data_IF_239535912522
#
_entry.id   IF_239535912522
#
_cell.length_a   1.000
_cell.length_b   1.000
_cell.length_c   1.000
_cell.angle_alpha   90.00
_cell.angle_beta   90.00
_cell.angle_gamma   90.00
#
_symmetry.space_group_name_H-M   'P 1'
#
loop_
_entity.id
_entity.type
_entity.pdbx_description
1 polymer ?
#
# COMPACT_ATOMS: atom_id res chain seq x y z
N UNK A 1 5.80 -18.91 -5.10
CA UNK A 1 4.40 -19.21 -4.92
C UNK A 1 3.55 -18.93 -3.64
N UNK A 2 4.55 -19.07 -2.39
CA UNK A 2 4.10 -18.96 -1.56
C UNK A 2 4.04 -17.60 -0.64
N UNK A 3 5.31 -16.76 -0.63
CA UNK A 3 4.88 -15.43 -1.06
C UNK A 3 3.39 -14.66 -1.22
N UNK A 4 2.88 -15.22 -2.69
CA UNK A 4 2.07 -14.61 -3.24
C UNK A 4 0.75 -15.30 -2.43
N UNK A 5 0.23 -16.39 -1.56
CA UNK A 5 -0.52 -16.68 -0.93
C UNK A 5 -0.18 -16.62 0.48
N UNK A 6 0.50 -15.70 1.12
CA UNK A 6 0.75 -14.96 2.09
C UNK A 6 0.06 -13.41 2.16
N UNK A 7 0.56 -13.06 0.64
CA UNK A 7 -0.46 -11.91 -0.05
C UNK A 7 -1.80 -11.46 0.15
N UNK A 8 -2.57 -13.17 -0.42
CA UNK A 8 -3.65 -12.95 -0.77
C UNK A 8 -4.79 -13.16 0.73
N UNK A 9 -3.98 -13.92 1.50
CA UNK A 9 -4.45 -14.94 2.58
C UNK A 9 -4.78 -13.30 3.54
N UNK A 10 -3.43 -12.50 3.64
CA UNK A 10 -3.07 -10.84 4.15
C UNK A 10 -4.17 -9.86 4.12
N UNK A 11 -4.35 -9.95 2.63
CA UNK A 11 -5.54 -9.28 2.01
C UNK A 11 -6.39 -9.26 2.28
N UNK A 12 -6.85 -11.00 2.12
CA UNK A 12 -8.59 -11.18 2.74
C UNK A 12 -9.10 -11.29 4.04
N UNK A 13 -7.43 -11.33 5.15
CA UNK A 13 -7.77 -11.29 6.72
C UNK A 13 -8.38 -9.58 6.52
N UNK A 14 -7.10 -8.74 6.31
CA UNK A 14 -7.53 -7.39 6.19
C UNK A 14 -8.89 -7.03 5.82
N UNK A 15 -9.48 -7.65 4.83
CA UNK A 15 -10.47 -7.37 4.26
C UNK A 15 -12.16 -7.71 5.59
N UNK A 16 -11.86 -9.19 6.15
CA UNK A 16 -12.73 -9.41 7.07
C UNK A 16 -12.88 -9.13 8.25
N UNK A 17 -11.31 -8.22 8.81
CA UNK A 17 -11.11 -7.16 10.00
C UNK A 17 -12.24 -6.00 9.78
N UNK A 18 -11.75 -5.28 8.41
CA UNK A 18 -11.86 -4.00 8.35
C UNK A 18 -13.78 -4.23 7.94
N UNK A 19 -14.50 -5.45 7.49
CA UNK A 19 -15.58 -5.55 7.30
C UNK A 19 -16.17 -5.64 8.86
N UNK A 20 -15.96 -6.26 9.41
CA UNK A 20 -16.33 -6.66 10.81
C UNK A 20 -16.13 -5.63 12.03
N UNK A 21 -15.05 -4.61 11.69
CA UNK A 21 -14.66 -3.66 13.03
C UNK A 21 -14.81 -2.46 12.45
N UNK A 22 -15.13 -2.25 10.97
CA UNK A 22 -14.82 -0.84 10.81
C UNK A 22 -15.82 0.39 11.58
N UNK A 23 -17.08 -0.32 12.14
CA UNK A 23 -18.01 0.45 12.35
C UNK A 23 -17.57 0.86 13.86
N UNK A 24 -16.92 0.26 14.42
CA UNK A 24 -16.15 0.47 16.08
C UNK A 24 -14.97 1.10 15.84
N UNK A 25 -14.01 1.13 15.26
CA UNK A 25 -12.95 2.10 14.81
C UNK A 25 -13.34 3.58 14.09
N UNK A 26 -14.91 3.60 13.30
CA UNK A 26 -15.36 5.15 13.11
C UNK A 26 -15.18 5.83 13.84
N UNK A 27 -14.04 7.15 13.38
CA UNK A 27 -13.94 8.32 13.79
C UNK A 27 -14.61 9.55 13.22
N UNK A 28 -15.08 10.58 13.73
CA UNK A 28 -16.16 11.26 13.25
C UNK A 28 -16.25 11.48 11.56
N UNK A 29 -17.14 9.82 11.60
CA UNK A 29 -17.51 9.18 10.10
C UNK A 29 -16.71 8.96 9.43
N UNK A 30 -15.71 9.00 9.86
CA UNK A 30 -13.99 8.46 8.61
C UNK A 30 -13.67 7.07 8.91
N UNK A 31 -13.48 5.75 8.39
CA UNK A 31 -13.52 4.72 8.44
C UNK A 31 -11.83 4.95 7.66
N UNK A 32 -11.20 4.25 8.59
CA UNK A 32 -9.72 3.96 7.73
C UNK A 32 -9.75 2.90 6.80
N UNK A 33 -8.73 2.87 6.04
CA UNK A 33 -8.58 2.28 4.92
C UNK A 33 -7.60 0.91 5.37
N UNK A 34 -7.50 0.01 5.78
CA UNK A 34 -7.11 -0.46 6.78
C UNK A 34 -5.80 -1.92 5.22
N UNK A 35 -6.95 -1.72 3.95
CA UNK A 35 -6.33 -2.91 3.22
C UNK A 35 -4.81 -1.84 2.40
N UNK A 36 -4.61 -0.97 3.15
CA UNK A 36 -3.28 -0.36 2.74
C UNK A 36 -1.98 -0.72 3.39
N UNK A 37 -2.24 -1.40 4.66
CA UNK A 37 -1.64 -1.81 6.13
C UNK A 37 -0.76 -3.30 4.61
N UNK A 38 -1.25 -3.97 4.48
CA UNK A 38 -0.69 -5.50 3.94
C UNK A 38 0.19 -5.43 2.19
N UNK A 39 -0.02 -4.12 1.60
CA UNK A 39 -0.01 -3.59 0.42
C UNK A 39 1.55 -2.96 0.85
N UNK A 40 1.11 -2.27 1.96
CA UNK A 40 2.68 -1.28 2.15
C UNK A 40 3.67 -2.81 2.68
N UNK A 41 3.31 -3.19 4.24
CA UNK A 41 4.14 -4.32 4.64
C UNK A 41 4.84 -5.03 3.38
N UNK A 42 3.79 -5.54 2.97
CA UNK A 42 4.37 -6.76 1.59
C UNK A 42 5.36 -5.84 0.30
N UNK A 43 5.01 -4.90 0.19
CA UNK A 43 6.06 -3.86 -0.83
C UNK A 43 7.47 -3.99 0.39
N UNK A 44 7.34 -3.42 1.36
CA UNK A 44 8.73 -3.20 2.06
C UNK A 44 9.67 -4.75 2.24
N UNK A 45 8.09 -5.32 2.22
CA UNK A 45 9.15 -6.66 3.25
C UNK A 45 10.37 -7.61 2.42
N UNK A 46 10.04 -7.11 0.66
CA UNK A 46 11.00 -7.76 -0.30
C UNK A 46 12.25 -6.74 0.23
N UNK A 47 13.65 -7.25 0.31
CA UNK A 47 14.49 -6.17 -0.05
C UNK A 47 14.37 -6.24 -1.47
N UNK A 48 14.72 -4.66 -1.45
CA UNK A 48 15.21 -3.83 -2.62
C UNK A 48 16.77 -4.71 -3.38
N UNK A 49 16.54 -5.55 -4.73
CA UNK A 49 17.46 -5.64 -5.46
C UNK A 49 18.67 -4.46 -5.51
N UNK A 50 17.79 -3.00 -5.19
CA UNK A 50 18.62 -2.04 -4.79
C UNK A 50 19.39 -1.59 -4.02
N UNK A 51 20.78 -2.21 -3.63
CA UNK A 51 21.39 -2.02 -2.88
C UNK A 51 21.70 0.03 -2.65
N UNK A 52 20.82 0.34 -1.54
CA UNK A 52 21.20 1.83 -1.76
C UNK A 52 22.84 1.93 -0.79
N UNK A 53 23.85 1.92 -1.25
CA UNK A 53 24.90 1.81 -0.77
C UNK A 53 26.35 1.32 -1.42
N UNK A 54 26.49 0.47 -2.24
CA UNK A 54 27.20 0.29 -2.81
C UNK A 54 27.64 1.49 -3.67
N UNK A 55 28.50 1.79 -3.13
CA UNK A 55 29.60 2.85 -4.21
C UNK A 55 30.08 2.19 -5.62
N UNK A 56 29.58 2.66 -6.57
CA UNK A 56 29.46 2.08 -7.90
C UNK A 56 30.64 2.74 -8.51
N UNK A 57 31.80 2.53 -7.80
CA UNK A 57 33.17 2.95 -8.54
C UNK A 57 33.98 1.65 -9.18
N UNK A 58 33.72 0.77 -9.86
CA UNK A 58 34.38 -0.58 -10.17
C UNK A 58 33.58 -1.11 -11.08
N UNK A 59 32.28 -1.15 -11.58
CA UNK A 59 31.31 -1.96 -12.52
C UNK A 59 31.52 -1.91 -13.86
N UNK A 60 31.36 -2.10 -14.96
CA UNK A 60 30.94 -1.63 -16.51
C UNK A 60 29.38 -1.14 -16.49
N UNK A 61 28.94 -0.13 -16.91
CA UNK A 61 27.66 0.62 -16.96
C UNK A 61 26.43 -0.24 -17.82
N UNK A 62 27.09 -0.96 -18.52
CA UNK A 62 25.74 -1.76 -19.44
C UNK A 62 25.27 -2.98 -18.47
N UNK A 63 25.78 -3.48 -17.75
CA UNK A 63 25.34 -4.62 -17.07
C UNK A 63 24.31 -4.26 -15.54
N UNK A 64 24.49 -2.79 -15.36
CA UNK A 64 23.69 -2.10 -14.48
C UNK A 64 22.73 -1.98 -14.81
N UNK A 65 22.27 -1.31 -16.12
CA UNK A 65 21.09 -1.12 -16.99
C UNK A 65 20.60 -2.04 -16.91
N UNK A 66 20.95 -3.05 -17.46
CA UNK A 66 19.61 -4.59 -17.36
C UNK A 66 19.47 -4.90 -16.34
N UNK A 67 20.23 -5.27 -15.03
CA UNK A 67 20.03 -5.57 -13.67
C UNK A 67 18.89 -4.48 -12.87
N UNK A 68 18.67 -3.02 -13.33
CA UNK A 68 18.23 -1.69 -12.64
C UNK A 68 16.59 -2.55 -13.18
N UNK A 69 16.72 -2.55 -14.46
CA UNK A 69 15.20 -2.41 -15.57
C UNK A 69 14.39 -3.94 -14.90
N UNK A 70 15.22 -5.09 -14.63
CA UNK A 70 14.20 -6.25 -14.57
C UNK A 70 14.23 -6.03 -12.59
N UNK A 71 14.56 -5.44 -12.03
CA UNK A 71 14.44 -5.43 -10.21
C UNK A 71 13.14 -4.11 -10.14
N UNK A 72 13.06 -3.14 -11.17
CA UNK A 72 12.06 -2.10 -11.11
C UNK A 72 10.93 -2.34 -11.88
N UNK A 73 10.87 -3.21 -13.47
CA UNK A 73 9.62 -3.88 -13.55
C UNK A 73 8.96 -4.97 -12.55
N UNK A 74 10.03 -5.80 -12.05
CA UNK A 74 9.32 -6.70 -10.31
C UNK A 74 8.23 -6.05 -10.08
N UNK A 75 8.67 -4.62 -8.96
CA UNK A 75 8.27 -3.63 -8.57
C UNK A 75 7.48 -3.53 -8.72
N UNK A 76 6.96 -2.78 -9.87
CA UNK A 76 5.83 -2.09 -10.89
C UNK A 76 4.76 -3.26 -10.94
N UNK A 77 5.38 -4.38 -11.35
CA UNK A 77 4.50 -5.18 -11.63
C UNK A 77 3.95 -6.11 -10.39
N UNK A 78 4.68 -6.27 -8.92
CA UNK A 78 3.95 -6.47 -7.62
C UNK A 78 3.58 -5.54 -7.44
N UNK A 79 3.73 -4.46 -7.49
CA UNK A 79 2.52 -2.94 -7.14
C UNK A 79 1.34 -3.41 -7.68
N UNK A 80 1.86 -3.26 -9.27
CA UNK A 80 0.02 -3.50 -9.93
C UNK A 80 -1.10 -4.64 -9.30
N UNK A 81 -0.06 -5.99 -8.84
CA UNK A 81 -0.47 -6.95 -8.86
C UNK A 81 -1.47 -7.02 -7.02
N UNK A 82 -0.27 -6.31 -6.34
CA UNK A 82 -1.31 -6.17 -4.72
C UNK A 82 -2.56 -5.13 -5.09
N UNK A 83 -1.78 -4.12 -5.63
CA UNK A 83 -3.68 -2.95 -5.63
C UNK A 83 -4.72 -4.05 -6.19
N UNK A 84 -4.22 -4.79 -7.61
CA UNK A 84 -5.91 -5.49 -8.73
C UNK A 84 -6.36 -6.35 -7.11
N UNK A 85 -5.64 -6.87 -6.35
CA UNK A 85 -6.49 -7.77 -5.25
C UNK A 85 -6.79 -6.87 -3.94
N UNK A 86 -6.44 -5.73 -3.50
CA UNK A 86 -6.78 -4.78 -2.60
C UNK A 86 -8.30 -4.09 -3.54
N UNK A 87 -8.13 -4.19 -4.58
CA UNK A 87 -9.07 -3.19 -5.28
C UNK A 87 -10.28 -4.43 -5.44
N UNK A 88 -9.99 -5.62 -6.35
CA UNK A 88 -10.72 -6.83 -5.92
C UNK A 88 -11.72 -6.76 -4.14
N UNK A 89 -11.05 -6.73 -3.51
CA UNK A 89 -11.66 -7.21 -2.03
C UNK A 89 -12.40 -5.63 -1.61
N UNK A 90 -11.92 -4.73 -1.92
CA UNK A 90 -12.65 -3.49 -1.58
C UNK A 90 -13.74 -2.91 -2.55
N UNK A 91 -13.95 -3.62 -3.77
CA UNK A 91 -14.91 -3.61 -4.87
C UNK A 91 -16.20 -4.61 -5.11
N UNK A 92 -16.13 -5.23 -4.33
CA UNK A 92 -16.59 -6.66 -4.15
C UNK A 92 -18.28 -5.95 -3.37
N UNK A 93 -18.38 -5.11 -2.44
CA UNK A 93 -19.62 -4.12 -1.96
C UNK A 93 -19.83 -2.73 -2.72
N UNK A 94 -18.95 -2.50 -3.75
CA UNK A 94 -19.30 -1.44 -3.96
C UNK A 94 -20.00 -1.08 -5.73
N UNK A 95 -20.58 -0.04 -5.38
CA UNK A 95 -21.54 0.20 -6.75
C UNK A 95 -20.66 0.68 -7.97
N UNK A 96 -19.22 1.34 -7.80
CA UNK A 96 -18.57 1.09 -8.66
C UNK A 96 -17.40 0.09 -8.40
N UNK A 97 -17.51 -0.61 -8.53
CA UNK A 97 -16.29 -1.77 -8.65
C UNK A 97 -15.48 -1.59 -9.11
N UNK A 98 -15.30 -1.35 -10.39
CA UNK A 98 -14.43 -0.75 -11.52
C UNK A 98 -13.35 0.50 -11.18
N UNK A 99 -13.75 1.24 -10.53
CA UNK A 99 -13.69 2.90 -9.86
C UNK A 99 -12.40 2.26 -8.75
N UNK A 100 -12.96 1.76 -7.95
CA UNK A 100 -12.16 0.69 -6.57
C UNK A 100 -10.72 -0.23 -7.38
N UNK A 101 -10.91 -0.86 -8.60
CA UNK A 101 -10.15 -1.70 -9.03
C UNK A 101 -8.91 -1.26 -9.58
N UNK A 102 -9.33 0.08 -10.37
CA UNK A 102 -8.81 0.92 -10.99
C UNK A 102 -7.93 1.97 -10.29
N UNK A 103 -8.38 2.48 -9.03
CA UNK A 103 -7.62 3.31 -8.08
C UNK A 103 -6.84 2.76 -7.51
N UNK A 104 -7.12 1.24 -6.92
CA UNK A 104 -5.89 0.93 -6.32
C UNK A 104 -4.86 -0.03 -6.51
N UNK A 105 -5.09 -0.18 -8.81
CA UNK A 105 -3.83 -0.47 -9.68
C UNK A 105 -2.94 1.04 -9.47
N UNK A 106 -3.34 2.06 -9.75
CA UNK A 106 -2.66 3.32 -9.38
C UNK A 106 -2.18 3.11 -8.85
N UNK A 107 -2.60 3.16 -7.24
CA UNK A 107 -1.84 3.49 -6.40
C UNK A 107 -0.92 1.93 -5.99
N UNK A 108 -0.93 1.08 -6.49
CA UNK A 108 -0.01 -0.02 -6.38
C UNK A 108 1.11 0.50 -7.57
N UNK A 109 0.65 0.73 -8.46
CA UNK A 109 1.74 0.97 -9.88
C UNK A 109 2.80 2.23 -9.29
N UNK A 110 2.21 3.23 -8.74
CA UNK A 110 3.02 4.02 -7.83
C UNK A 110 3.91 3.88 -6.91
N UNK A 111 3.64 3.08 -5.94
CA UNK A 111 4.22 2.15 -5.07
C UNK A 111 5.20 1.69 -5.62
N UNK A 112 5.46 0.70 -6.62
CA UNK A 112 6.18 -0.19 -7.02
C UNK A 112 7.01 0.88 -7.91
N UNK A 113 6.65 2.14 -8.06
CA UNK A 113 7.86 2.82 -8.73
C UNK A 113 8.43 3.55 -7.58
N UNK A 114 8.35 3.92 -6.83
CA UNK A 114 8.54 4.84 -5.40
C UNK A 114 9.67 3.97 -4.57
N UNK A 115 9.12 2.64 -4.44
CA UNK A 115 9.62 1.57 -3.08
C UNK A 115 11.01 0.83 -3.51
N UNK A 116 11.64 1.09 -4.93
CA UNK A 116 12.91 0.46 -5.26
C UNK A 116 13.66 1.43 -4.89
N UNK A 117 13.70 3.23 -4.84
CA UNK A 117 15.26 4.18 -4.66
C UNK A 117 14.95 4.57 -3.04
N UNK A 118 13.76 4.17 -2.58
CA UNK A 118 12.89 4.56 -0.46
C UNK A 118 14.57 3.93 -0.28
N UNK A 119 15.34 4.45 1.28
CA UNK A 119 15.47 4.06 2.32
C UNK A 119 14.62 4.00 3.43
N UNK A 120 14.92 2.43 3.53
CA UNK A 120 13.66 2.19 4.20
C UNK A 120 14.19 1.68 5.79
N UNK A 121 15.11 2.04 5.78
CA UNK A 121 15.78 2.10 7.37
C UNK A 121 15.01 3.78 7.90
N UNK A 122 14.99 4.40 7.32
CA UNK A 122 14.13 5.67 7.85
C UNK A 122 12.62 5.44 8.48
N UNK A 123 12.26 5.90 9.65
CA UNK A 123 11.20 5.26 10.65
C UNK A 123 10.11 6.30 10.16
N UNK A 124 10.46 7.25 9.26
CA UNK A 124 8.82 8.36 8.59
C UNK A 124 8.88 8.15 7.05
N UNK A 125 9.70 6.84 6.50
CA UNK A 125 8.88 6.31 4.89
C UNK A 125 7.70 5.73 5.58
N UNK A 126 7.28 4.45 6.14
CA UNK A 126 6.43 3.53 6.50
C UNK A 126 5.07 4.46 6.43
N UNK A 127 5.33 5.58 7.80
CA UNK A 127 4.18 6.54 7.48
C UNK A 127 3.74 7.50 6.86
N UNK A 128 4.82 8.10 5.87
CA UNK A 128 4.51 8.91 4.31
C UNK A 128 3.83 8.12 3.41
N UNK A 129 4.35 6.74 3.50
CA UNK A 129 3.83 5.67 2.04
C UNK A 129 2.79 5.17 2.10
N UNK A 130 2.08 5.05 3.73
CA UNK A 130 0.80 4.79 4.19
C UNK A 130 -0.48 5.79 3.86
N UNK A 131 0.18 6.98 4.19
CA UNK A 131 -0.57 8.35 4.00
C UNK A 131 -0.86 8.50 2.61
N UNK A 132 0.20 8.96 1.69
CA UNK A 132 0.29 8.94 0.36
C UNK A 132 -0.75 8.19 -0.68
N UNK A 133 -0.64 6.64 -0.20
CA UNK A 133 -1.25 5.34 -0.78
C UNK A 133 -2.68 5.82 -0.36
N UNK A 134 -3.12 5.90 0.98
CA UNK A 134 -4.61 6.00 1.29
C UNK A 134 -5.18 7.31 0.49
N UNK A 135 -4.22 8.23 0.52
CA UNK A 135 -4.50 9.72 -0.21
C UNK A 135 -4.75 9.61 -1.50
N UNK A 136 -3.98 9.30 -2.04
CA UNK A 136 -4.09 9.22 -3.50
C UNK A 136 -5.68 7.92 -4.26
N UNK A 137 -5.44 6.81 -3.63
CA UNK A 137 -6.24 6.22 -3.42
C UNK A 137 -7.24 6.55 -3.53
N UNK A 138 -7.82 7.50 -2.84
CA UNK A 138 -9.36 8.68 -2.80
C UNK A 138 -9.14 9.28 -3.87
N UNK A 139 -8.64 10.14 -3.75
CA UNK A 139 -8.19 10.88 -4.92
C UNK A 139 -8.56 10.33 -6.35
N UNK A 140 -7.96 9.25 -6.56
CA UNK A 140 -8.57 8.42 -8.17
C UNK A 140 -9.49 7.71 -8.37
N UNK A 141 -9.70 7.50 -6.68
CA UNK A 141 -11.50 7.11 -6.73
C UNK A 141 -12.51 8.38 -7.26
N UNK A 142 -12.21 9.56 -6.77
CA UNK A 142 -12.63 10.36 -6.84
C UNK A 142 -12.99 10.66 -8.65
N UNK A 143 -12.05 10.45 -9.07
CA UNK A 143 -12.08 10.73 -10.63
C UNK A 143 -13.15 10.47 -11.39
N UNK A 144 -13.99 8.90 -11.24
CA UNK A 144 -14.59 8.47 -11.89
C UNK A 144 -15.89 8.95 -11.04
N UNK A 145 -15.63 9.29 -9.72
CA UNK A 145 -17.03 9.48 -8.83
C UNK A 145 -17.76 11.17 -9.65
N UNK A 146 -16.64 11.68 -10.14
CA UNK A 146 -16.67 13.20 -10.52
C UNK A 146 -17.58 12.83 -11.93
N UNK A 147 -18.08 11.98 -12.80
CA UNK A 147 -18.67 11.87 -13.52
C UNK A 147 -19.81 10.92 -13.36
N UNK A 148 -20.05 10.90 -12.21
CA UNK A 148 -21.33 10.05 -11.12
C UNK A 148 -22.35 11.23 -10.97
N UNK A 149 -23.45 10.96 -11.40
CA UNK A 149 -24.68 12.08 -10.82
C UNK A 149 -24.36 11.63 -9.09
N UNK A 150 -23.61 11.35 -8.52
CA UNK A 150 -23.86 10.51 -6.72
C UNK A 150 -22.45 11.95 -6.12
N UNK A 151 -22.15 12.78 -6.79
CA UNK A 151 -21.05 13.59 -6.45
C UNK A 151 -20.95 14.45 -5.29
N UNK A 152 -20.39 13.96 -4.06
CA UNK A 152 -20.20 14.69 -3.05
C UNK A 152 -19.65 15.87 -3.60
N UNK A 153 -19.93 16.90 -2.12
CA UNK A 153 -19.27 18.43 -2.82
C UNK A 153 -17.34 18.14 -2.37
N UNK A 154 -17.12 19.10 -3.52
CA UNK A 154 -15.64 18.51 -3.58
C UNK A 154 -14.37 18.54 -2.17
N UNK A 155 -15.35 19.73 -1.37
CA UNK A 155 -14.43 19.97 -0.21
C UNK A 155 -14.76 19.80 1.08
N UNK A 156 -15.63 19.09 0.97
CA UNK A 156 -16.16 17.76 2.08
C UNK A 156 -15.58 16.36 1.35
N UNK A 157 -15.24 15.87 0.42
CA UNK A 157 -14.68 14.94 0.14
C UNK A 157 -13.20 14.78 0.62
N UNK A 158 -12.38 16.17 -0.42
CA UNK A 158 -10.97 16.43 0.55
C UNK A 158 -10.89 15.86 1.40
N UNK A 159 -11.84 17.11 2.58
CA UNK A 159 -11.30 16.97 3.54
C UNK A 159 -11.63 15.63 5.04
N UNK A 160 -12.78 14.89 4.44
CA UNK A 160 -12.73 13.25 4.74
C UNK A 160 -11.50 12.31 4.18
N UNK A 161 -11.06 12.08 3.17
CA UNK A 161 -10.23 11.74 2.54
C UNK A 161 -8.84 12.17 3.48
N UNK A 162 -8.53 13.46 3.70
CA UNK A 162 -7.68 13.79 4.42
C UNK A 162 -7.30 13.23 6.23
N UNK A 163 -8.56 13.35 6.50
CA UNK A 163 -8.93 12.30 8.19
C UNK A 163 -8.35 11.42 7.76
N UNK A 164 -9.12 10.44 6.75
CA UNK A 164 -8.88 9.35 6.29
C UNK A 164 -7.29 8.86 6.37
N UNK A 165 -7.00 9.51 5.49
CA UNK A 165 -5.47 9.16 5.61
C UNK A 165 -4.57 9.62 6.83
N UNK A 166 -5.22 10.17 7.22
CA UNK A 166 -4.26 10.37 8.74
C UNK A 166 -4.67 9.80 9.42
N UNK A 167 -5.19 9.05 9.48
CA UNK A 167 -6.09 8.15 10.86
C UNK A 167 -5.44 6.70 10.40
N UNK A 168 -5.59 6.43 8.78
CA UNK A 168 -5.23 5.39 8.71
C UNK A 168 -3.49 5.03 8.76
N UNK A 169 -2.65 6.03 8.49
CA UNK A 169 -1.24 6.47 8.83
C UNK A 169 -1.20 6.43 10.60
N UNK A 170 -1.83 7.01 11.19
CA UNK A 170 -1.65 6.41 12.77
C UNK A 170 -1.46 5.15 13.19
N UNK A 171 -3.73 4.97 12.61
CA UNK A 171 -3.33 3.29 12.92
C UNK A 171 -2.64 2.55 12.55
N UNK A 172 -1.44 2.47 11.07
CA UNK A 172 -1.34 1.48 10.59
C UNK A 172 0.34 1.82 11.07
N UNK A 173 1.16 2.96 11.17
CA UNK A 173 1.97 3.14 11.78
C UNK A 173 2.04 2.15 13.02
N UNK A 174 1.43 2.24 13.89
CA UNK A 174 0.96 1.56 15.03
C UNK A 174 1.36 0.25 14.93
N UNK A 175 0.38 -0.21 13.93
CA UNK A 175 0.38 -1.72 13.57
C UNK A 175 1.54 -2.19 13.22
N UNK A 176 1.99 -1.71 12.53
CA UNK A 176 3.49 -2.14 11.93
C UNK A 176 4.87 -2.07 12.91
N UNK A 177 4.50 -0.99 13.96
CA UNK A 177 5.72 -1.40 14.50
C UNK A 177 5.32 -2.03 15.73
N UNK A 178 4.24 -2.14 16.23
CA UNK A 178 4.26 -3.95 17.14
C UNK A 178 4.00 -4.90 16.54
N UNK A 179 4.28 -5.40 15.43
CA UNK A 179 4.67 -6.07 14.37
C UNK A 179 6.08 -6.60 14.34
N UNK A 180 6.81 -4.99 14.15
CA UNK A 180 8.80 -4.94 13.66
C UNK A 180 9.03 -5.39 15.49
N UNK A 181 8.32 -4.78 16.45
CA UNK A 181 8.97 -4.83 18.07
C UNK A 181 8.67 -6.71 18.21
N UNK A 182 7.82 -7.36 17.91
CA UNK A 182 7.35 -8.56 18.01
C UNK A 182 8.23 -9.96 17.38
N UNK A 183 8.64 -9.10 16.33
CA UNK A 183 9.45 -9.41 15.33
C UNK A 183 11.14 -9.41 16.06
N UNK A 184 11.30 -8.43 16.42
CA UNK A 184 12.43 -8.25 17.09
C UNK A 184 12.98 -9.13 18.38
N UNK A 185 11.75 -9.68 18.99
CA UNK A 185 11.70 -10.26 19.96
C UNK A 185 11.59 -11.50 19.65
N UNK A 186 11.91 -12.39 18.09
CA UNK A 186 11.77 -13.62 17.85
C UNK A 186 10.58 -13.91 17.90
N UNK A 187 9.47 -13.63 18.33
CA UNK A 187 8.10 -14.04 18.10
C UNK A 187 7.52 -14.92 17.40
N UNK A 188 8.29 -13.46 15.82
CA UNK A 188 7.92 -14.43 14.40
C UNK A 188 9.07 -14.19 13.69
N UNK A 189 9.41 -15.98 13.49
CA UNK A 189 10.34 -17.17 13.26
C UNK A 189 10.82 -15.61 11.61
N UNK A 190 11.82 -15.22 10.98
CA UNK A 190 12.13 -15.11 9.64
C UNK A 190 12.00 -16.47 8.88
N UNK A 191 10.86 -16.56 7.91
CA UNK A 191 10.92 -17.39 7.43
C UNK A 191 11.46 -17.35 6.22
N UNK A 192 12.82 -18.12 6.02
CA UNK A 192 13.28 -19.02 4.99
C UNK A 192 12.36 -19.50 4.10
#
# INVERSE_FOLDING_TARGET
MTYYILVIISIVITMIVQISIAQFIQIASVVPNLLVLPLIFFSLARPSRYKSGERYCDQPTTFILRATSSAYFENVFRGIFLGFFAGLSQGINSRLFWADVFSWVLVGFLLGLVIGPINRENPVVQPLLLFLCTFLQGMFFFIPLYISPFTPSPSSFFLRLLFCSLYTTLLGTFILRLTEEKRKEGVILDGD
#
